data_IF_464031589436
#
_entry.id   IF_464031589436
#
_cell.length_a   1.000
_cell.length_b   1.000
_cell.length_c   1.000
_cell.angle_alpha   90.00
_cell.angle_beta   90.00
_cell.angle_gamma   90.00
#
_symmetry.space_group_name_H-M   'P 1'
#
loop_
_entity.id
_entity.type
_entity.pdbx_description
1 polymer ?
#
# COMPACT_ATOMS: atom_id res chain seq x y z
N UNK A 1 -2.09 -1.25 -19.32
CA UNK A 1 -0.88 -0.42 -18.20
C UNK A 1 -1.51 -0.69 -17.34
N UNK A 2 -0.73 -0.59 -15.85
CA UNK A 2 -1.62 -0.09 -14.58
C UNK A 2 -1.78 1.62 -14.95
N UNK A 3 -2.98 2.09 -14.14
CA UNK A 3 -3.03 3.72 -14.38
C UNK A 3 -2.53 4.06 -13.41
N UNK A 4 -1.59 5.26 -13.52
CA UNK A 4 -1.00 5.93 -12.02
C UNK A 4 -2.28 6.92 -11.70
N UNK A 5 -2.60 7.18 -10.91
CA UNK A 5 -3.39 7.40 -9.88
C UNK A 5 -3.15 8.81 -8.94
N UNK A 6 -2.20 8.41 -8.23
CA UNK A 6 -1.45 9.44 -7.09
C UNK A 6 0.42 9.13 -7.29
N UNK A 7 1.01 9.88 -6.87
CA UNK A 7 2.43 9.77 -6.41
C UNK A 7 2.34 10.23 -5.06
N UNK A 8 3.17 10.34 -4.51
CA UNK A 8 3.58 10.52 -2.92
C UNK A 8 5.28 10.45 -3.19
N UNK A 9 6.14 11.44 -2.86
CA UNK A 9 7.73 11.43 -2.87
C UNK A 9 8.06 10.35 -2.03
N UNK A 10 7.37 11.00 -0.60
CA UNK A 10 7.87 10.29 0.37
C UNK A 10 6.98 9.90 1.43
N UNK A 11 6.66 8.62 1.70
CA UNK A 11 5.52 8.26 2.82
C UNK A 11 5.73 7.44 3.66
N UNK A 12 5.55 7.19 4.77
CA UNK A 12 5.80 5.99 5.88
C UNK A 12 4.76 5.17 6.13
N UNK A 13 4.93 3.12 5.80
CA UNK A 13 3.79 3.03 6.39
C UNK A 13 4.12 2.38 8.03
N UNK A 14 2.89 3.04 8.53
CA UNK A 14 2.72 3.33 10.05
C UNK A 14 2.41 2.06 10.44
N UNK A 15 1.84 1.54 9.98
CA UNK A 15 0.58 0.39 10.24
C UNK A 15 0.19 -0.08 9.48
N UNK A 16 0.48 -2.62 9.82
CA UNK A 16 -0.16 -3.13 8.80
C UNK A 16 -0.61 -4.23 9.87
N UNK A 17 -2.01 -4.19 9.66
CA UNK A 17 -3.18 -4.81 10.10
C UNK A 17 -3.64 -6.18 9.39
N UNK A 18 -3.62 -7.26 9.67
CA UNK A 18 -4.01 -8.79 9.18
C UNK A 18 -5.29 -9.09 9.26
N UNK A 19 -6.31 -9.13 7.99
CA UNK A 19 -7.40 -9.29 7.60
C UNK A 19 -8.14 -10.52 7.89
N UNK A 20 -7.13 -11.47 7.26
CA UNK A 20 -7.63 -13.14 6.99
C UNK A 20 -6.81 -13.65 7.60
N UNK A 21 -7.79 -15.01 7.36
CA UNK A 21 -7.14 -16.52 7.67
C UNK A 21 -6.27 -17.32 7.25
N UNK A 22 -5.08 -16.26 6.49
CA UNK A 22 -3.84 -16.35 5.73
C UNK A 22 -3.06 -16.78 7.18
N UNK A 23 -1.87 -17.88 7.29
CA UNK A 23 -0.97 -18.23 7.67
C UNK A 23 0.24 -16.92 7.77
N UNK A 24 0.20 -16.94 9.21
CA UNK A 24 1.09 -16.05 10.17
C UNK A 24 2.68 -15.70 9.09
N UNK A 25 2.69 -16.75 8.89
CA UNK A 25 4.56 -16.93 8.12
C UNK A 25 4.04 -16.23 6.54
N UNK A 26 3.25 -16.49 5.62
CA UNK A 26 3.16 -16.03 4.63
C UNK A 26 2.62 -14.39 4.83
N UNK A 27 2.48 -14.19 5.87
CA UNK A 27 1.68 -12.58 5.69
C UNK A 27 2.62 -11.48 6.61
N UNK A 28 3.60 -12.15 8.16
CA UNK A 28 4.44 -10.97 8.30
C UNK A 28 5.41 -10.50 7.81
N UNK A 29 6.10 -10.92 6.99
CA UNK A 29 7.03 -10.10 6.36
C UNK A 29 6.50 -8.55 5.94
N UNK A 30 5.50 -8.66 5.74
CA UNK A 30 4.97 -6.80 5.74
C UNK A 30 5.07 -5.81 6.47
N UNK A 31 5.22 -6.78 8.17
CA UNK A 31 5.78 -5.78 9.22
C UNK A 31 6.81 -5.04 9.70
N UNK A 32 8.08 -6.08 8.24
CA UNK A 32 9.61 -5.11 8.06
C UNK A 32 9.47 -4.05 7.51
N UNK A 33 8.25 -3.40 7.33
CA UNK A 33 8.21 -2.33 5.98
C UNK A 33 8.12 -1.44 7.12
N UNK A 34 7.42 -1.68 8.24
CA UNK A 34 6.72 -0.70 8.97
C UNK A 34 7.78 0.49 9.94
N UNK A 35 7.93 1.73 9.44
CA UNK A 35 8.42 2.79 9.90
C UNK A 35 9.56 2.71 8.77
N UNK A 36 9.38 2.33 7.76
CA UNK A 36 10.29 2.75 6.18
C UNK A 36 9.43 3.32 5.58
N UNK A 37 10.05 4.74 5.01
CA UNK A 37 10.20 6.10 4.37
C UNK A 37 10.27 5.83 2.96
N UNK A 38 9.47 5.75 2.03
CA UNK A 38 10.44 5.97 0.41
C UNK A 38 8.92 6.44 -0.24
N UNK A 39 9.24 6.11 -2.11
CA UNK A 39 8.06 6.52 -2.46
C UNK A 39 6.95 6.10 -2.60
N UNK A 40 5.58 6.68 -3.04
CA UNK A 40 4.75 5.64 -2.84
C UNK A 40 3.39 6.30 -4.12
N UNK A 41 3.68 5.12 -4.78
CA UNK A 41 2.52 5.02 -5.70
C UNK A 41 0.89 4.26 -5.79
N UNK A 42 -0.31 5.62 -6.40
CA UNK A 42 -1.38 4.68 -6.22
C UNK A 42 -1.62 4.37 -7.96
N UNK A 43 -1.93 2.68 -8.28
CA UNK A 43 -2.01 2.39 -9.64
C UNK A 43 -3.88 1.26 -9.24
N UNK A 44 -4.34 1.88 -10.35
CA UNK A 44 -5.69 1.31 -10.87
C UNK A 44 -5.44 0.46 -12.02
N UNK A 45 -6.22 -0.69 -11.72
CA UNK A 45 -5.78 -1.85 -12.61
C UNK A 45 -6.62 -1.60 -14.14
N UNK A 46 -6.46 -1.45 -14.98
CA UNK A 46 -7.10 -1.49 -16.68
C UNK A 46 -7.88 -2.39 -17.02
N UNK A 47 -7.85 -3.64 -16.44
CA UNK A 47 -8.01 -5.06 -17.20
C UNK A 47 -8.27 -5.90 -15.53
N UNK A 48 -8.45 -7.18 -15.43
CA UNK A 48 -8.97 -8.18 -15.34
C UNK A 48 -10.20 -7.53 -13.31
N UNK A 49 -9.36 -6.75 -12.75
CA UNK A 49 -9.54 -5.87 -11.50
C UNK A 49 -10.00 -4.36 -12.13
N UNK A 50 -10.89 -4.16 -13.19
CA UNK A 50 -11.23 -2.74 -13.19
C UNK A 50 -11.51 -1.98 -12.56
N UNK A 51 -11.26 -0.28 -12.18
CA UNK A 51 -11.22 0.41 -10.83
C UNK A 51 -10.80 -0.37 -9.82
N UNK A 52 -10.82 -1.35 -9.46
CA UNK A 52 -9.50 -1.40 -8.24
C UNK A 52 -7.92 -0.70 -8.16
N UNK A 53 -7.24 -0.69 -7.26
CA UNK A 53 -6.14 -0.32 -6.74
C UNK A 53 -4.92 -0.80 -5.65
N UNK A 54 -4.29 -0.67 -6.59
CA UNK A 54 -3.25 -1.21 -4.93
C UNK A 54 -2.17 0.46 -4.85
N UNK A 55 -1.22 -0.49 -4.13
CA UNK A 55 -0.15 0.83 -3.59
C UNK A 55 1.40 -0.15 -4.22
N UNK A 56 2.43 0.64 -4.36
CA UNK A 56 3.45 -0.12 -4.94
C UNK A 56 4.57 1.26 -4.17
N UNK A 57 5.30 0.62 -2.77
CA UNK A 57 5.88 1.42 -1.95
C UNK A 57 7.41 0.94 -2.41
N UNK A 58 8.63 1.65 -2.97
CA UNK A 58 9.95 1.39 -2.66
C UNK A 58 10.53 2.55 -2.53
N UNK A 59 11.70 1.94 -2.35
CA UNK A 59 13.21 2.90 -2.34
C UNK A 59 14.21 2.77 -3.54
N UNK A 60 13.19 1.77 -4.92
CA UNK A 60 13.88 1.03 -5.48
C UNK A 60 14.94 -0.15 -5.65
N UNK A 61 15.16 -0.24 -4.44
CA UNK A 61 15.78 -1.55 -4.07
C UNK A 61 14.99 -2.75 -3.25
N UNK A 62 14.59 -2.20 -2.73
CA UNK A 62 13.12 -2.94 -1.94
C UNK A 62 11.69 -2.77 -2.04
N UNK A 63 10.54 -3.02 -2.22
CA UNK A 63 9.31 -2.92 -2.36
C UNK A 63 8.10 -3.75 -1.76
N UNK A 64 7.33 -2.72 -1.30
CA UNK A 64 6.16 -3.64 -0.74
C UNK A 64 4.90 -3.14 -1.55
N UNK A 65 4.27 -4.60 -2.04
CA UNK A 65 3.66 -4.49 -3.41
C UNK A 65 2.04 -4.93 -2.76
N UNK A 66 0.75 -4.16 -2.38
CA UNK A 66 -0.49 -4.65 -1.90
C UNK A 66 -1.27 -5.69 -2.87
N UNK A 67 -1.88 -6.05 -2.46
CA UNK A 67 -3.39 -6.49 -3.12
C UNK A 67 -4.28 -5.49 -3.39
N UNK A 68 -5.15 -6.14 -4.74
CA UNK A 68 -6.14 -4.97 -4.99
C UNK A 68 -6.81 -4.39 -4.10
N UNK A 69 -7.70 -3.05 -3.90
CA UNK A 69 -8.56 -3.29 -2.86
C UNK A 69 -9.05 -1.49 -2.96
N UNK A 70 -9.24 -1.02 -2.03
CA UNK A 70 -9.75 0.61 -1.79
C UNK A 70 -9.21 1.24 -1.09
N UNK A 71 -8.53 2.76 -1.27
CA UNK A 71 -8.21 3.22 -0.20
C UNK A 71 -8.81 4.63 0.03
N UNK A 72 -8.89 5.20 1.21
CA UNK A 72 -9.30 6.67 1.47
C UNK A 72 -7.63 7.37 1.44
N UNK A 73 -8.16 8.41 1.57
CA UNK A 73 -6.89 10.02 2.37
C UNK A 73 -7.34 10.90 3.13
N UNK A 74 -7.43 10.74 4.39
CA UNK A 74 -8.06 11.76 5.95
C UNK A 74 -6.97 11.71 6.73
N UNK A 75 -6.64 13.25 7.08
CA UNK A 75 -5.57 13.62 8.02
C UNK A 75 -3.77 13.33 7.48
N UNK A 76 -4.04 13.66 6.47
CA UNK A 76 -2.19 13.23 5.37
C UNK A 76 -2.36 11.68 5.82
N UNK A 77 -3.25 10.45 6.30
CA UNK A 77 -3.40 9.27 6.06
C UNK A 77 -3.65 8.51 5.05
N UNK A 78 -2.89 7.62 4.37
CA UNK A 78 -3.20 6.75 3.11
C UNK A 78 -3.64 5.30 3.78
N UNK A 79 -5.52 5.01 4.20
CA UNK A 79 -5.66 4.08 4.11
C UNK A 79 -5.82 2.87 3.37
N UNK A 80 -5.12 1.74 3.36
CA UNK A 80 -5.09 0.67 1.78
C UNK A 80 -5.95 -0.05 2.66
N UNK A 81 -7.72 -0.48 2.08
CA UNK A 81 -7.60 -2.05 2.56
C UNK A 81 -7.58 -2.71 1.43
N UNK A 82 -7.28 -4.27 1.65
CA UNK A 82 -7.34 -4.83 0.91
C UNK A 82 -7.80 -6.34 1.34
N UNK A 83 -7.98 -7.35 0.64
CA UNK A 83 -8.60 -8.40 1.33
C UNK A 83 -8.06 -9.23 2.35
N UNK A 84 -6.52 -8.90 3.12
CA UNK A 84 -5.61 -9.60 2.95
C UNK A 84 -5.34 -8.59 4.68
N UNK A 85 -5.20 -7.57 4.33
CA UNK A 85 -4.21 -6.42 5.26
C UNK A 85 -4.86 -5.05 5.27
N UNK A 86 -5.27 -4.36 5.81
CA UNK A 86 -5.47 -3.11 6.51
C UNK A 86 -3.70 -1.88 6.25
N UNK A 87 -3.44 -1.31 5.29
CA UNK A 87 -2.23 -0.88 5.30
C UNK A 87 -2.83 0.90 5.91
N UNK A 88 -2.07 1.85 6.97
CA UNK A 88 -1.90 2.50 6.86
C UNK A 88 -0.86 3.28 7.00
N UNK A 89 -0.46 4.24 5.34
CA UNK A 89 0.85 5.25 5.27
C UNK A 89 0.31 6.70 5.81
N UNK A 90 1.66 7.37 6.26
CA UNK A 90 1.33 8.63 6.59
C UNK A 90 2.62 9.32 5.53
N UNK A 91 1.85 10.32 4.76
CA UNK A 91 2.43 11.24 3.69
C UNK A 91 3.01 12.36 4.51
N UNK A 92 4.28 12.17 4.07
CA UNK A 92 5.21 13.47 4.84
C UNK A 92 5.54 14.35 3.62
N UNK A 93 5.79 13.92 2.61
CA UNK A 93 5.82 14.62 1.24
C UNK A 93 5.05 14.36 -0.11
N UNK A 94 4.22 15.08 -1.24
CA UNK A 94 4.17 14.92 -2.21
C UNK A 94 4.98 15.25 -3.00
#
# INVERSE_FOLDING_TARGET
MPKLIDFYNTAELISVEKTSNMSNDKWKWRKEYIGYQCELFIFESERKNKGKRYIYFTDHSNYLKTGYGTYIIKDNIITMETRNSIYKFKIIQK
#
